data_IF_525392921999
#
_entry.id   IF_525392921999
#
_cell.length_a   1.000
_cell.length_b   1.000
_cell.length_c   1.000
_cell.angle_alpha   90.00
_cell.angle_beta   90.00
_cell.angle_gamma   90.00
#
_symmetry.space_group_name_H-M   'P 1'
#
loop_
_entity.id
_entity.type
_entity.pdbx_description
1 polymer ?
#
# COMPACT_ATOMS: atom_id res chain seq x y z
N UNK A 1 15.78 -27.16 2.58
CA UNK A 1 14.31 -26.53 2.63
C UNK A 1 14.97 -24.90 1.88
N UNK A 2 14.58 -24.09 1.20
CA UNK A 2 14.61 -22.70 1.26
C UNK A 2 13.66 -22.07 1.78
N UNK A 3 13.82 -20.67 1.93
CA UNK A 3 12.51 -20.01 2.57
C UNK A 3 12.49 -18.68 1.89
N UNK A 4 11.57 -17.91 1.03
CA UNK A 4 11.30 -16.69 0.35
C UNK A 4 10.49 -15.80 1.40
N UNK A 5 11.02 -14.85 1.62
CA UNK A 5 10.41 -13.47 2.36
C UNK A 5 10.13 -12.57 1.65
N UNK A 6 8.78 -12.20 2.06
CA UNK A 6 8.62 -10.85 1.17
C UNK A 6 8.05 -9.68 2.33
N UNK A 7 7.94 -8.61 2.40
CA UNK A 7 7.96 -7.59 3.61
C UNK A 7 7.99 -6.15 2.78
N UNK A 8 7.92 -4.76 3.90
CA UNK A 8 8.44 -3.73 3.21
C UNK A 8 10.04 -3.65 4.13
N UNK A 9 10.02 -1.93 3.33
CA UNK A 9 11.76 -1.72 3.83
C UNK A 9 12.01 -2.35 5.23
N UNK A 10 11.26 -1.43 6.37
CA UNK A 10 11.37 -1.66 7.43
C UNK A 10 11.37 -3.26 7.95
N UNK A 11 10.77 -4.27 7.64
CA UNK A 11 10.72 -5.67 7.88
C UNK A 11 12.31 -6.30 7.72
N UNK A 12 12.92 -5.17 6.88
CA UNK A 12 14.67 -6.33 7.09
C UNK A 12 15.64 -4.80 7.49
N UNK A 13 15.00 -3.36 7.74
CA UNK A 13 16.12 -2.60 8.05
C UNK A 13 15.57 -1.82 9.54
N UNK A 14 14.43 -2.39 9.81
CA UNK A 14 14.54 -1.62 10.93
C UNK A 14 15.40 -2.44 11.77
N UNK A 15 16.47 -1.05 12.85
CA UNK A 15 17.08 -2.08 13.90
C UNK A 15 16.61 -2.65 15.12
N UNK A 16 15.43 -2.16 15.65
CA UNK A 16 14.85 -2.89 16.87
C UNK A 16 13.88 -4.01 16.16
N UNK A 17 13.33 -3.83 15.30
CA UNK A 17 11.71 -4.93 14.98
C UNK A 17 12.32 -5.60 13.70
N UNK A 18 13.42 -5.38 12.91
CA UNK A 18 13.68 -5.54 11.30
C UNK A 18 14.73 -6.75 11.80
N UNK A 19 14.86 -7.46 9.78
CA UNK A 19 15.96 -8.46 10.81
C UNK A 19 17.03 -7.73 10.95
N UNK A 20 17.61 -6.81 10.55
CA UNK A 20 18.41 -5.72 10.49
C UNK A 20 19.20 -5.91 12.28
N UNK A 21 17.85 -6.30 13.50
CA UNK A 21 18.34 -6.13 14.90
C UNK A 21 19.07 -7.40 15.25
N UNK A 22 19.12 -8.40 13.96
CA UNK A 22 19.81 -9.31 14.12
C UNK A 22 21.66 -8.91 13.67
N UNK A 23 22.51 -9.12 14.24
CA UNK A 23 24.10 -8.64 13.47
C UNK A 23 24.28 -9.63 12.39
N UNK A 24 23.80 -11.43 12.69
CA UNK A 24 24.13 -12.13 11.97
C UNK A 24 23.46 -12.02 10.74
N UNK A 25 22.20 -11.87 11.19
CA UNK A 25 21.57 -11.73 9.92
C UNK A 25 21.68 -10.55 8.81
N UNK A 26 21.91 -9.74 9.39
CA UNK A 26 22.06 -8.05 8.87
C UNK A 26 23.57 -8.08 7.82
N UNK A 27 24.57 -8.94 8.59
CA UNK A 27 26.32 -9.14 7.59
C UNK A 27 25.85 -10.21 6.28
N UNK A 28 24.68 -11.11 6.41
CA UNK A 28 24.37 -12.00 5.64
C UNK A 28 23.28 -11.81 4.65
N UNK A 29 22.05 -10.48 5.23
CA UNK A 29 21.18 -10.25 4.05
C UNK A 29 21.84 -8.69 3.58
N UNK A 30 23.27 -8.28 3.96
CA UNK A 30 23.84 -6.90 3.01
C UNK A 30 23.52 -6.85 1.65
N UNK A 31 23.02 -5.91 1.37
CA UNK A 31 23.09 -5.54 -0.12
C UNK A 31 24.58 -5.42 -0.45
N UNK A 32 24.57 -6.09 -1.98
CA UNK A 32 25.73 -5.88 -2.44
C UNK A 32 26.49 -4.75 -3.11
N UNK A 33 27.58 -4.00 -2.27
CA UNK A 33 27.59 -2.49 -1.89
C UNK A 33 28.08 -1.73 -3.55
N UNK A 34 28.54 -2.87 -4.50
CA UNK A 34 29.07 -2.13 -6.29
C UNK A 34 27.78 -2.14 -7.02
N UNK A 35 26.51 -2.80 -6.60
CA UNK A 35 25.39 -2.82 -7.54
C UNK A 35 24.59 -1.07 -6.96
N UNK A 36 24.50 -1.43 -5.70
CA UNK A 36 24.20 0.46 -5.10
C UNK A 36 24.86 1.05 -5.68
N UNK A 37 26.25 1.40 -5.89
CA UNK A 37 27.21 2.64 -6.43
C UNK A 37 26.87 2.80 -8.08
N UNK A 38 26.45 1.67 -8.71
CA UNK A 38 26.21 1.76 -10.07
C UNK A 38 24.70 1.44 -10.05
N UNK A 39 23.80 1.87 -9.73
CA UNK A 39 22.20 2.02 -9.74
C UNK A 39 22.05 0.36 -10.58
N UNK A 40 22.34 -0.80 -10.26
CA UNK A 40 21.98 -1.77 -10.96
C UNK A 40 21.79 -2.75 -10.26
N UNK A 41 20.95 -3.72 -11.16
CA UNK A 41 19.94 -4.99 -9.77
C UNK A 41 20.66 -6.35 -9.82
N UNK A 42 21.03 -6.41 -8.79
CA UNK A 42 21.60 -7.62 -8.72
C UNK A 42 20.56 -9.00 -7.88
N UNK A 43 20.65 -9.83 -9.42
CA UNK A 43 19.22 -10.57 -9.29
C UNK A 43 19.78 -11.92 -8.47
N UNK A 44 21.40 -12.53 -8.61
CA UNK A 44 21.85 -13.54 -7.36
C UNK A 44 21.90 -12.75 -6.23
N UNK A 45 21.30 -11.74 -5.60
CA UNK A 45 21.28 -11.21 -4.69
C UNK A 45 20.48 -11.90 -3.38
N UNK A 46 20.54 -12.34 -1.80
CA UNK A 46 19.91 -13.10 -1.35
C UNK A 46 18.53 -11.76 -0.74
N UNK A 47 18.84 -10.58 -1.12
CA UNK A 47 17.69 -9.69 -1.05
C UNK A 47 17.16 -8.41 -2.18
N UNK A 48 16.35 -8.82 -2.95
CA UNK A 48 15.48 -8.69 -3.69
C UNK A 48 14.89 -7.38 -4.02
N UNK A 49 15.30 -5.82 -4.02
CA UNK A 49 14.08 -5.03 -3.76
C UNK A 49 12.93 -5.25 -5.35
N UNK A 50 11.72 -5.36 -4.63
CA UNK A 50 10.97 -4.63 -5.95
C UNK A 50 10.67 -3.08 -6.32
N UNK A 51 10.66 -3.38 -7.48
CA UNK A 51 10.51 -1.52 -7.62
C UNK A 51 8.82 -1.62 -7.32
N UNK A 52 8.90 -0.06 -7.03
CA UNK A 52 7.12 0.30 -6.76
C UNK A 52 6.80 0.83 -8.54
N UNK A 53 5.66 0.47 -8.65
CA UNK A 53 5.15 0.37 -9.70
C UNK A 53 4.81 1.85 -10.44
N UNK A 54 5.34 1.86 -11.95
CA UNK A 54 4.85 2.87 -13.07
C UNK A 54 3.23 3.48 -12.72
N UNK A 55 3.05 4.79 -13.11
CA UNK A 55 2.28 5.29 -13.81
C UNK A 55 1.09 3.77 -14.68
N UNK A 56 2.62 3.99 -15.52
CA UNK A 56 1.89 2.71 -16.96
C UNK A 56 1.42 1.76 -16.70
N UNK A 57 1.93 1.06 -15.64
CA UNK A 57 1.76 -0.35 -15.07
C UNK A 57 0.72 -0.53 -14.09
N UNK A 58 0.22 0.79 -13.41
CA UNK A 58 -0.98 0.93 -12.42
C UNK A 58 -2.32 0.85 -13.45
N UNK A 59 -2.11 1.80 -14.54
CA UNK A 59 -3.10 2.08 -15.86
C UNK A 59 -3.52 0.19 -16.54
N UNK A 60 -2.29 -0.14 -16.81
CA UNK A 60 -2.63 -1.40 -17.35
C UNK A 60 -3.23 -2.83 -16.14
N UNK A 61 -2.85 -2.79 -15.02
CA UNK A 61 -3.36 -3.46 -13.73
C UNK A 61 -4.64 -2.92 -13.46
N UNK A 62 -5.18 -1.44 -13.59
CA UNK A 62 -6.54 -1.19 -13.45
C UNK A 62 -7.02 -1.77 -14.30
N UNK A 63 -6.79 -1.74 -16.08
CA UNK A 63 -7.33 -2.44 -16.99
C UNK A 63 -7.69 -3.45 -17.17
N UNK A 64 -6.69 -4.60 -16.63
CA UNK A 64 -6.78 -6.19 -16.67
C UNK A 64 -7.36 -6.56 -15.04
N UNK A 65 -7.93 -5.37 -14.14
CA UNK A 65 -8.69 -5.50 -13.05
C UNK A 65 -10.50 -5.55 -13.57
N UNK A 66 -10.49 -4.53 -14.95
CA UNK A 66 -11.86 -4.31 -15.36
C UNK A 66 -11.86 -5.95 -16.35
N UNK A 67 -11.05 -6.01 -16.96
CA UNK A 67 -11.55 -7.15 -17.83
C UNK A 67 -11.43 -8.43 -16.87
N UNK A 68 -10.96 -8.78 -15.73
CA UNK A 68 -11.52 -9.76 -14.85
C UNK A 68 -12.57 -9.49 -14.29
N UNK A 69 -12.77 -8.25 -13.62
CA UNK A 69 -14.51 -8.03 -13.47
C UNK A 69 -15.19 -8.14 -14.31
N UNK A 70 -15.42 -8.26 -15.47
CA UNK A 70 -16.07 -8.28 -16.70
C UNK A 70 -16.31 -9.66 -16.93
N UNK A 71 -15.70 -10.62 -16.67
CA UNK A 71 -16.04 -12.35 -16.71
C UNK A 71 -15.11 -12.36 -17.80
N UNK A 72 -13.70 -11.43 -18.25
CA UNK A 72 -12.71 -11.95 -19.39
C UNK A 72 -13.73 -11.42 -21.30
N UNK A 73 -14.87 -10.90 -20.78
CA UNK A 73 -15.56 -10.02 -22.49
C UNK A 73 -15.66 -8.93 -22.06
N UNK A 74 -14.85 -8.08 -23.24
CA UNK A 74 -15.13 -6.67 -23.68
C UNK A 74 -16.23 -6.22 -23.32
N UNK A 75 -17.50 -6.65 -23.86
CA UNK A 75 -18.74 -6.20 -23.99
C UNK A 75 -19.57 -5.68 -22.93
N UNK A 76 -18.57 -6.63 -21.64
CA UNK A 76 -19.33 -6.05 -20.44
C UNK A 76 -18.57 -5.57 -19.64
N UNK A 77 -18.06 -4.62 -20.39
CA UNK A 77 -17.08 -3.28 -19.71
C UNK A 77 -18.07 -2.40 -19.21
N UNK A 78 -18.02 -2.18 -17.95
CA UNK A 78 -19.00 -0.92 -17.14
C UNK A 78 -18.41 0.30 -17.51
N UNK A 79 -16.62 0.44 -17.45
CA UNK A 79 -16.07 1.63 -17.91
C UNK A 79 -15.68 1.70 -18.89
N UNK A 80 -15.30 2.57 -19.70
CA UNK A 80 -14.61 3.13 -20.89
C UNK A 80 -13.04 3.12 -20.53
N UNK A 81 -12.19 3.08 -21.40
CA UNK A 81 -10.81 3.64 -21.25
C UNK A 81 -10.78 4.85 -20.81
N UNK A 82 -11.63 5.98 -21.18
CA UNK A 82 -11.27 7.43 -20.82
C UNK A 82 -11.48 7.57 -19.45
N UNK A 83 -12.08 6.49 -18.52
CA UNK A 83 -12.94 6.49 -17.38
C UNK A 83 -11.50 6.09 -16.26
N UNK A 84 -10.90 4.91 -16.78
CA UNK A 84 -9.39 4.39 -16.50
C UNK A 84 -8.61 6.02 -16.01
N UNK A 85 -8.27 6.65 -17.34
CA UNK A 85 -7.43 7.86 -16.76
C UNK A 85 -8.30 8.98 -16.19
N UNK A 86 -9.75 9.00 -16.38
CA UNK A 86 -9.90 9.78 -15.23
C UNK A 86 -9.86 9.39 -13.61
N UNK A 87 -9.80 8.51 -13.45
CA UNK A 87 -9.53 8.00 -12.14
C UNK A 87 -7.81 8.01 -11.42
N UNK A 88 -7.42 7.68 -12.78
CA UNK A 88 -6.00 7.78 -12.01
C UNK A 88 -5.73 9.61 -11.90
N UNK A 89 -6.46 10.50 -12.78
CA UNK A 89 -6.11 11.93 -12.52
C UNK A 89 -6.56 12.15 -10.92
N UNK A 90 -7.87 11.77 -10.98
CA UNK A 90 -8.75 11.86 -9.53
C UNK A 90 -8.08 11.35 -8.39
N UNK A 91 -7.13 9.92 -8.36
CA UNK A 91 -6.14 9.68 -7.24
C UNK A 91 -5.02 10.55 -7.41
N UNK A 92 -4.45 11.01 -8.44
CA UNK A 92 -3.26 12.04 -8.58
C UNK A 92 -3.24 13.58 -8.01
N UNK A 93 -4.93 13.81 -8.12
CA UNK A 93 -5.04 15.01 -7.42
C UNK A 93 -5.54 14.91 -5.94
N UNK A 94 -5.79 13.81 -5.49
CA UNK A 94 -6.02 13.06 -3.81
C UNK A 94 -5.07 13.40 -3.14
N UNK A 95 -4.22 12.01 -3.40
CA UNK A 95 -3.24 11.79 -2.79
C UNK A 95 -1.86 11.80 -3.39
N UNK A 96 -1.94 12.82 -4.23
CA UNK A 96 -0.33 12.88 -4.87
C UNK A 96 0.28 11.59 -5.38
N UNK A 97 1.40 11.73 -5.20
CA UNK A 97 2.02 10.23 -5.55
C UNK A 97 1.89 8.80 -5.32
N UNK A 98 1.09 9.22 -4.08
CA UNK A 98 0.87 7.88 -3.49
C UNK A 98 -0.03 6.79 -4.04
N UNK A 99 -0.88 7.64 -5.06
CA UNK A 99 -1.64 6.68 -5.57
C UNK A 99 -0.85 5.38 -6.77
N UNK A 100 0.15 5.50 -6.84
CA UNK A 100 1.17 4.49 -7.80
C UNK A 100 2.31 3.90 -6.54
N UNK A 101 2.52 4.54 -5.52
CA UNK A 101 3.33 4.41 -5.03
C UNK A 101 2.98 3.08 -3.82
N UNK A 102 1.26 3.00 -3.35
CA UNK A 102 0.93 2.37 -2.33
C UNK A 102 0.01 1.71 -3.30
N UNK A 103 -0.26 1.16 -4.16
CA UNK A 103 -2.00 0.91 -5.01
C UNK A 103 -3.04 0.54 -4.50
N UNK A 104 -2.91 -0.37 -3.28
CA UNK A 104 -3.84 -0.91 -2.80
C UNK A 104 -4.95 -0.07 -2.53
N UNK A 105 -5.11 1.44 -1.93
CA UNK A 105 -6.05 1.86 -1.82
C UNK A 105 -6.98 2.57 -3.37
N UNK A 106 -6.25 2.19 -4.20
CA UNK A 106 -6.11 3.05 -5.52
C UNK A 106 -7.04 1.24 -6.28
N UNK A 107 -6.53 0.31 -6.04
CA UNK A 107 -7.10 -0.31 -6.70
C UNK A 107 -8.52 -0.73 -6.02
N UNK A 108 -8.72 -0.55 -4.35
CA UNK A 108 -9.68 -1.10 -3.60
C UNK A 108 -10.69 0.10 -4.19
N UNK A 109 -10.34 1.45 -4.19
CA UNK A 109 -11.27 2.28 -4.69
C UNK A 109 -12.00 2.31 -6.07
N UNK A 110 -10.88 2.04 -7.09
CA UNK A 110 -11.69 1.64 -8.17
C UNK A 110 -12.25 -0.08 -8.37
N UNK A 111 -12.23 -1.17 -7.74
CA UNK A 111 -12.97 -1.88 -7.39
C UNK A 111 -14.56 -1.92 -6.79
N UNK A 112 -14.31 -0.71 -5.97
CA UNK A 112 -15.17 -0.06 -5.32
C UNK A 112 -16.42 0.56 -6.33
N UNK A 113 -15.43 1.52 -7.14
CA UNK A 113 -16.41 1.85 -8.47
C UNK A 113 -17.31 1.05 -9.43
N UNK A 114 -16.41 0.17 -9.31
CA UNK A 114 -16.86 -1.36 -10.42
C UNK A 114 -18.39 -1.65 -9.81
N UNK A 115 -18.11 -2.05 -8.88
CA UNK A 115 -19.61 -2.85 -7.83
C UNK A 115 -20.17 -1.84 -7.83
N UNK A 116 -20.74 -0.38 -7.78
CA UNK A 116 -21.33 0.22 -7.78
C UNK A 116 -22.02 0.22 -8.84
N UNK A 117 -21.42 0.67 -10.12
CA UNK A 117 -21.63 0.46 -11.40
C UNK A 117 -22.63 -0.66 -11.72
N UNK A 118 -22.02 -1.75 -11.93
CA UNK A 118 -22.74 -3.45 -11.80
C UNK A 118 -24.17 -2.97 -11.01
N UNK A 119 -24.05 -2.62 -9.87
CA UNK A 119 -25.34 -2.62 -9.27
C UNK A 119 -26.60 -1.39 -9.52
N UNK A 120 -25.93 -0.35 -9.63
CA UNK A 120 -26.97 0.72 -9.87
C UNK A 120 -26.50 1.28 -11.25
N UNK A 121 -27.02 0.77 -12.52
CA UNK A 121 -27.12 0.69 -14.05
C UNK A 121 -27.07 2.28 -14.70
N UNK A 122 -28.19 3.02 -13.94
CA UNK A 122 -28.33 4.39 -13.97
C UNK A 122 -27.46 5.39 -13.53
N UNK A 123 -25.95 5.01 -13.16
CA UNK A 123 -25.47 6.08 -12.64
C UNK A 123 -24.00 6.24 -13.87
N UNK A 124 -23.72 7.35 -13.41
CA UNK A 124 -22.38 7.68 -14.84
C UNK A 124 -21.21 7.22 -13.78
N UNK A 125 -20.28 7.02 -14.68
CA UNK A 125 -18.69 6.24 -13.67
C UNK A 125 -18.37 8.10 -13.40
N UNK A 126 -18.62 9.30 -14.45
CA UNK A 126 -17.84 10.70 -14.25
C UNK A 126 -18.62 11.06 -12.95
N UNK A 127 -19.80 11.00 -12.78
CA UNK A 127 -20.64 11.52 -11.44
C UNK A 127 -19.95 10.53 -10.17
N UNK A 128 -19.29 9.49 -10.35
CA UNK A 128 -19.08 8.69 -9.33
C UNK A 128 -17.54 8.70 -8.91
N UNK A 129 -16.61 9.11 -10.13
CA UNK A 129 -15.41 9.49 -9.75
C UNK A 129 -15.04 10.89 -8.89
N UNK A 130 -15.83 11.85 -9.02
CA UNK A 130 -15.83 12.74 -8.31
C UNK A 130 -16.12 12.58 -6.80
N UNK A 131 -17.21 11.92 -6.59
CA UNK A 131 -17.72 11.68 -5.42
C UNK A 131 -16.45 10.44 -4.09
N UNK A 132 -15.79 9.67 -5.12
CA UNK A 132 -15.11 9.05 -4.34
C UNK A 132 -14.15 9.71 -3.48
N UNK A 133 -13.87 9.25 -2.25
CA UNK A 133 -13.10 9.78 -1.18
C UNK A 133 -11.90 9.00 -1.32
N UNK A 134 -10.64 9.42 -2.26
CA UNK A 134 -9.68 8.13 -1.96
C UNK A 134 -9.31 8.82 -0.95
N UNK A 135 -8.54 8.06 0.48
CA UNK A 135 -7.90 8.37 1.61
C UNK A 135 -6.35 8.00 1.63
N UNK A 136 -5.41 8.75 1.42
CA UNK A 136 -3.97 7.95 1.83
C UNK A 136 -4.41 6.68 2.51
N UNK A 137 -3.46 5.96 2.78
CA UNK A 137 -3.42 4.85 3.97
C UNK A 137 -2.20 5.04 4.75
N UNK A 138 -2.34 5.55 5.98
CA UNK A 138 -1.99 5.97 7.22
C UNK A 138 -1.14 4.77 7.32
N UNK A 139 0.19 4.80 7.07
CA UNK A 139 1.10 3.35 7.77
C UNK A 139 0.89 3.51 8.99
N UNK A 140 0.23 2.14 9.89
CA UNK A 140 0.47 1.57 10.76
C UNK A 140 1.77 2.27 11.86
N UNK A 141 2.34 2.70 11.59
CA UNK A 141 3.77 2.95 12.68
C UNK A 141 4.35 4.36 13.34
N UNK A 142 2.92 5.26 12.04
CA UNK A 142 2.58 6.89 12.50
C UNK A 142 1.39 6.91 13.73
N UNK A 143 0.55 5.88 13.65
CA UNK A 143 -0.16 5.40 14.47
C UNK A 143 0.10 5.36 16.18
N UNK A 144 0.98 3.89 16.00
CA UNK A 144 2.08 3.95 17.47
C UNK A 144 2.60 5.06 17.57
N UNK A 145 3.52 5.90 16.86
CA UNK A 145 4.11 7.14 17.46
C UNK A 145 3.22 8.45 18.27
N UNK A 146 2.05 8.35 17.62
CA UNK A 146 0.86 9.31 18.12
C UNK A 146 -0.11 8.53 19.89
N UNK A 147 0.20 7.22 19.56
CA UNK A 147 -0.93 6.96 20.90
C UNK A 147 0.82 6.98 21.78
N UNK A 148 1.69 6.57 22.11
CA UNK A 148 3.05 6.79 22.84
C UNK A 148 3.20 7.97 22.82
N UNK A 149 3.24 9.30 22.18
CA UNK A 149 3.18 10.30 22.34
C UNK A 149 1.82 10.77 23.29
N UNK A 150 0.80 10.04 23.31
CA UNK A 150 -0.25 10.45 24.38
C UNK A 150 0.06 9.79 26.02
N UNK A 151 0.56 8.70 26.07
CA UNK A 151 0.17 7.77 27.21
C UNK A 151 1.22 8.19 27.98
N UNK A 152 1.82 9.63 28.50
CA UNK A 152 2.78 10.01 29.51
C UNK A 152 1.58 11.20 30.41
N UNK A 153 0.66 10.45 31.08
CA UNK A 153 0.13 10.89 32.32
C UNK A 153 0.76 10.06 33.49
N UNK A 154 1.56 10.61 34.63
CA UNK A 154 1.71 9.63 35.12
C UNK A 154 0.13 9.16 36.59
N UNK A 155 0.06 7.63 36.34
CA UNK A 155 -1.40 7.96 36.91
C UNK A 155 -0.68 7.22 38.58
N UNK A 156 -1.30 8.38 39.44
CA UNK A 156 -1.48 8.58 41.29
C UNK A 156 -1.39 6.88 41.58
N UNK A 157 -0.74 6.13 42.06
CA UNK A 157 -0.86 5.25 42.32
C UNK A 157 -1.29 5.04 44.13
N UNK A 158 -2.27 6.13 44.63
CA UNK A 158 -2.65 6.33 45.72
C UNK A 158 -3.93 5.60 45.34
N UNK A 159 -4.82 5.17 44.47
CA UNK A 159 -6.10 4.80 44.54
C UNK A 159 -5.68 3.21 44.54
N UNK A 160 -4.90 2.38 43.97
CA UNK A 160 -5.36 1.14 44.57
C UNK A 160 -4.83 0.09 45.94
N UNK A 161 -4.52 1.66 46.83
CA UNK A 161 -4.28 1.23 48.66
C UNK A 161 -5.51 0.80 49.36
N UNK A 162 -6.56 1.01 48.95
CA UNK A 162 -8.03 0.69 49.56
C UNK A 162 -8.77 -0.34 49.51
N UNK A 163 -8.62 -1.45 48.90
CA UNK A 163 -9.21 -2.42 48.86
C UNK A 163 -8.65 -3.86 50.31
N UNK A 164 -9.54 -3.44 50.75
CA UNK A 164 -9.36 -4.44 52.11
C UNK A 164 -10.45 -5.59 51.71
N UNK A 165 -10.18 -7.15 52.12
CA UNK A 165 -10.72 -8.15 51.40
C UNK A 165 -11.80 -7.95 53.05
#
# INVERSE_FOLDING_TARGET
IGFIMGGTPEFLTDNTRGLYSYEALRSRLSENSFTRQLGVTDYNSVVLRLASLTKEELYLLLSNLRHVFAGGNEDNYLVPDEALLAFLHHCANKIGESYFRTPRTTIKSFLDLLSVLEQYPNFKWNDIIESVDVQQDIEPSLVENILDASAVQPVDDSEFASFKL
#
